data_IF_549417794060
#
_entry.id   IF_549417794060
#
_cell.length_a   1.000
_cell.length_b   1.000
_cell.length_c   1.000
_cell.angle_alpha   90.00
_cell.angle_beta   90.00
_cell.angle_gamma   90.00
#
_symmetry.space_group_name_H-M   'P 1'
#
loop_
_entity.id
_entity.type
_entity.pdbx_description
1 polymer ?
#
# COMPACT_ATOMS: atom_id res chain seq x y z
N UNK A 1 -4.24 19.52 1.81
CA UNK A 1 -5.48 17.76 1.33
C UNK A 1 -5.92 17.37 2.68
N UNK A 2 -7.50 17.57 2.51
CA UNK A 2 -7.97 17.05 3.39
C UNK A 2 -8.20 15.92 3.51
N UNK A 3 -7.79 14.57 4.18
CA UNK A 3 -7.50 13.12 3.91
C UNK A 3 -9.03 13.06 4.41
N UNK A 4 -10.05 12.45 3.25
CA UNK A 4 -10.92 12.17 2.81
C UNK A 4 -11.06 10.85 4.18
N UNK A 5 -11.62 11.04 4.95
CA UNK A 5 -11.93 9.62 5.58
C UNK A 5 -13.22 8.91 5.14
N UNK A 6 -12.81 8.01 4.04
CA UNK A 6 -13.62 7.14 3.85
C UNK A 6 -14.69 6.66 4.71
N UNK A 7 -16.11 6.86 5.15
CA UNK A 7 -17.17 5.93 5.51
C UNK A 7 -16.90 4.37 5.79
N UNK A 8 -15.51 3.80 5.05
CA UNK A 8 -16.15 2.14 4.93
C UNK A 8 -14.04 2.34 5.26
N UNK A 9 -13.70 3.02 5.78
CA UNK A 9 -12.02 2.60 6.07
C UNK A 9 -12.02 1.56 7.49
N UNK A 10 -11.63 0.68 7.64
CA UNK A 10 -11.26 -0.33 8.83
C UNK A 10 -10.36 0.61 9.49
N UNK A 11 -10.23 0.02 11.17
CA UNK A 11 -9.46 0.92 12.17
C UNK A 11 -8.08 0.95 11.56
N UNK A 12 -7.87 0.01 10.93
CA UNK A 12 -5.96 -0.03 10.42
C UNK A 12 -6.19 0.61 9.53
N UNK A 13 -6.69 1.06 8.58
CA UNK A 13 -6.35 1.80 7.11
C UNK A 13 -6.27 3.19 7.78
N UNK A 14 -7.28 3.64 9.17
CA UNK A 14 -7.35 5.06 9.30
C UNK A 14 -6.34 5.35 10.39
N UNK A 15 -5.77 4.47 10.87
CA UNK A 15 -4.01 4.77 11.94
C UNK A 15 -3.13 4.82 10.80
N UNK A 16 -3.29 4.14 9.52
CA UNK A 16 -2.07 3.99 8.57
C UNK A 16 -2.22 5.64 7.98
N UNK A 17 -3.34 5.90 7.31
CA UNK A 17 -3.48 7.25 6.86
C UNK A 17 -3.08 8.35 8.22
N UNK A 18 -3.90 8.33 9.34
CA UNK A 18 -3.03 9.56 10.19
C UNK A 18 -1.68 9.42 10.41
N UNK A 19 -0.98 7.98 9.86
CA UNK A 19 0.63 8.02 10.14
C UNK A 19 1.33 8.93 8.66
N UNK A 20 0.25 9.22 7.97
CA UNK A 20 1.03 9.62 6.98
C UNK A 20 1.60 8.22 5.61
N UNK A 21 1.57 7.46 6.41
CA UNK A 21 1.94 5.86 5.99
C UNK A 21 0.96 5.46 5.19
N UNK A 22 1.07 5.19 3.21
CA UNK A 22 0.01 4.53 2.69
C UNK A 22 0.26 3.06 2.83
N UNK A 23 -1.00 2.69 2.70
CA UNK A 23 -1.30 1.18 3.08
C UNK A 23 -0.78 0.44 2.08
N UNK A 24 -0.21 -0.51 2.30
CA UNK A 24 0.98 -1.51 1.41
C UNK A 24 -0.71 -2.31 0.92
N UNK A 25 -0.90 -2.87 -0.70
CA UNK A 25 -1.84 -3.59 -1.05
C UNK A 25 -1.61 -5.16 -0.65
N UNK A 26 -2.98 -5.59 -0.09
CA UNK A 26 -2.91 -7.12 0.54
C UNK A 26 -1.50 -8.07 -0.81
N UNK A 27 -0.86 -8.59 -0.18
CA UNK A 27 -0.03 -9.22 -1.32
C UNK A 27 -0.60 -10.50 -0.73
N UNK A 28 -0.44 -11.45 -1.46
CA UNK A 28 -0.23 -13.61 -1.60
C UNK A 28 1.04 -13.83 -1.70
N UNK A 29 1.55 -14.16 -0.27
CA UNK A 29 2.59 -14.53 -0.19
C UNK A 29 2.86 -15.89 -0.95
N UNK A 30 2.09 -16.80 -1.73
CA UNK A 30 2.71 -17.11 -2.75
C UNK A 30 2.86 -16.88 -3.66
N UNK A 31 2.42 -15.58 -4.00
CA UNK A 31 2.60 -14.88 -5.71
C UNK A 31 4.45 -14.20 -5.14
N UNK A 32 5.04 -14.15 -6.63
CA UNK A 32 6.25 -13.55 -6.48
C UNK A 32 5.93 -12.09 -6.25
N UNK A 33 6.70 -10.98 -5.69
CA UNK A 33 6.54 -9.85 -5.73
C UNK A 33 7.26 -9.57 -6.90
N UNK A 34 6.19 -8.48 -7.56
CA UNK A 34 6.39 -7.86 -8.73
C UNK A 34 7.78 -7.09 -8.52
N UNK A 35 9.09 -7.37 -8.28
CA UNK A 35 9.85 -6.66 -8.20
C UNK A 35 10.17 -6.30 -10.02
N UNK A 36 9.65 -5.41 -10.41
CA UNK A 36 10.92 -5.10 -11.60
C UNK A 36 11.70 -4.64 -11.31
N UNK A 37 12.40 -5.78 -11.93
CA UNK A 37 13.78 -5.91 -11.87
C UNK A 37 14.30 -4.58 -12.95
N UNK A 38 14.31 -3.71 -12.81
CA UNK A 38 15.17 -2.61 -13.37
C UNK A 38 16.14 -2.68 -13.30
N UNK A 39 17.03 -3.18 -14.53
CA UNK A 39 17.91 -3.23 -15.34
C UNK A 39 19.37 -3.98 -15.07
N UNK A 40 19.14 -4.87 -15.69
CA UNK A 40 19.98 -4.46 -17.08
C UNK A 40 20.51 -6.28 -17.88
N UNK A 41 19.87 -6.03 -19.23
CA UNK A 41 21.06 -5.94 -20.48
C UNK A 41 20.55 -6.29 -21.85
N UNK A 42 20.85 -4.99 -21.71
CA UNK A 42 21.92 -4.58 -23.30
C UNK A 42 21.13 -4.36 -25.08
#
# INVERSE_FOLDING_TARGET
>A
MMEEVSKNDSVEQRQKKARGQDIEPQRDPEKPAHTKSADNNR
#
